data_IF_067233633939
#
_entry.id   IF_067233633939
#
_cell.length_a   1.000
_cell.length_b   1.000
_cell.length_c   1.000
_cell.angle_alpha   90.00
_cell.angle_beta   90.00
_cell.angle_gamma   90.00
#
_symmetry.space_group_name_H-M   'P 1'
#
loop_
_entity.id
_entity.type
_entity.pdbx_description
1 polymer ?
#
# COMPACT_ATOMS: atom_id res chain seq x y z
N UNK A 1 -16.30 -28.49 -17.22
CA UNK A 1 -14.86 -27.22 -17.77
C UNK A 1 -14.94 -28.18 -18.52
N UNK A 2 -14.40 -28.30 -19.99
CA UNK A 2 -13.61 -29.48 -20.65
C UNK A 2 -12.40 -28.81 -19.99
N UNK A 3 -11.33 -30.27 -20.09
CA UNK A 3 -9.96 -30.27 -19.16
C UNK A 3 -9.42 -29.99 -20.88
N UNK A 4 -8.96 -28.99 -21.03
CA UNK A 4 -8.04 -28.37 -22.06
C UNK A 4 -6.43 -28.93 -21.75
N UNK A 5 -6.11 -30.04 -22.06
CA UNK A 5 -5.11 -30.71 -21.74
C UNK A 5 -3.90 -29.91 -22.19
N UNK A 6 -3.76 -28.36 -22.84
CA UNK A 6 -2.73 -27.97 -23.48
C UNK A 6 -1.31 -27.47 -22.26
N UNK A 7 -0.34 -27.24 -22.51
CA UNK A 7 0.43 -26.51 -21.49
C UNK A 7 -0.42 -25.73 -21.26
N UNK A 8 0.37 -25.26 -20.11
CA UNK A 8 0.03 -24.22 -19.36
C UNK A 8 1.08 -23.11 -19.57
N UNK A 9 0.45 -22.03 -20.18
CA UNK A 9 2.05 -20.81 -21.29
C UNK A 9 1.52 -19.69 -20.19
N UNK A 10 2.96 -19.21 -19.77
CA UNK A 10 2.79 -17.53 -19.14
C UNK A 10 2.10 -16.85 -19.91
N UNK A 11 1.82 -15.39 -19.62
CA UNK A 11 0.98 -14.67 -20.22
C UNK A 11 1.98 -14.23 -21.63
N UNK A 12 1.04 -13.90 -22.65
CA UNK A 12 1.83 -13.42 -23.91
C UNK A 12 2.68 -11.90 -23.59
N UNK A 13 3.80 -12.19 -24.41
CA UNK A 13 4.79 -10.71 -24.41
C UNK A 13 4.19 -9.52 -23.97
N UNK A 14 3.43 -9.36 -24.61
CA UNK A 14 2.62 -8.14 -25.12
C UNK A 14 2.28 -7.84 -23.70
N UNK A 15 1.64 -8.09 -23.06
CA UNK A 15 1.26 -8.09 -21.62
C UNK A 15 2.45 -7.71 -20.45
N UNK A 16 3.59 -7.40 -21.16
CA UNK A 16 4.54 -6.95 -20.66
C UNK A 16 5.30 -5.93 -21.28
N UNK A 17 5.05 -5.61 -22.15
CA UNK A 17 5.68 -4.47 -23.45
C UNK A 17 4.95 -3.56 -23.89
N UNK A 18 3.55 -4.28 -23.96
CA UNK A 18 2.96 -3.24 -24.70
C UNK A 18 2.23 -2.26 -23.77
N UNK A 19 2.95 -0.52 -24.44
CA UNK A 19 2.69 0.32 -22.91
C UNK A 19 1.24 0.71 -23.29
N UNK A 20 0.28 0.70 -24.14
CA UNK A 20 -1.61 0.79 -24.40
C UNK A 20 -2.28 -0.62 -23.09
N UNK A 21 -1.42 -1.83 -23.14
CA UNK A 21 -1.88 -2.47 -22.14
C UNK A 21 -1.45 -2.14 -20.33
N UNK A 22 -0.26 -1.66 -20.39
CA UNK A 22 0.27 -0.91 -19.06
C UNK A 22 -0.68 0.41 -18.72
N UNK A 23 -1.16 1.03 -19.40
CA UNK A 23 -2.08 2.47 -19.43
C UNK A 23 -3.51 1.95 -18.94
N UNK A 24 -3.98 0.70 -19.57
CA UNK A 24 -5.44 -0.02 -19.13
C UNK A 24 -4.78 -0.57 -17.35
N UNK A 25 -3.74 -1.31 -17.05
CA UNK A 25 -3.22 -1.81 -16.09
C UNK A 25 -3.91 -0.79 -15.10
N UNK A 26 -3.16 0.15 -15.46
CA UNK A 26 -2.68 1.82 -14.41
C UNK A 26 -4.14 2.20 -14.09
N UNK A 27 -5.05 2.50 -14.87
CA UNK A 27 -6.26 3.43 -15.01
C UNK A 27 -7.11 2.22 -14.34
N UNK A 28 -7.24 1.16 -14.74
CA UNK A 28 -8.57 -0.10 -14.15
C UNK A 28 -7.86 -1.05 -12.81
N UNK A 29 -7.04 -1.49 -12.99
CA UNK A 29 -6.34 -2.22 -11.62
C UNK A 29 -5.69 -1.75 -10.92
N UNK A 30 -4.59 -1.05 -11.27
CA UNK A 30 -4.06 -0.65 -10.30
C UNK A 30 -4.83 0.77 -9.45
N UNK A 31 -5.13 1.13 -10.46
CA UNK A 31 -6.24 2.56 -9.40
C UNK A 31 -7.55 2.28 -8.59
N UNK A 32 -8.12 0.53 -9.41
CA UNK A 32 -8.76 -0.13 -7.96
C UNK A 32 -8.75 -0.92 -7.18
N UNK A 33 -7.37 -0.62 -6.81
CA UNK A 33 -6.61 -1.77 -5.68
C UNK A 33 -6.27 -1.36 -4.86
N UNK A 34 -5.90 -2.13 -3.59
CA UNK A 34 -5.84 -1.39 -2.29
C UNK A 34 -4.06 -1.68 -2.98
N UNK A 35 -3.42 -0.20 -2.86
CA UNK A 35 -2.38 0.14 -3.00
C UNK A 35 -1.34 0.15 -1.28
N UNK A 36 -0.11 0.01 -1.37
CA UNK A 36 1.12 0.10 -0.28
C UNK A 36 0.98 1.70 -0.65
N UNK A 37 0.87 2.96 0.45
CA UNK A 37 1.24 4.31 0.69
C UNK A 37 2.32 4.69 1.15
N UNK A 38 2.30 3.82 2.63
CA UNK A 38 3.51 3.82 3.68
C UNK A 38 3.14 3.59 4.92
N UNK A 39 3.48 3.72 6.20
CA UNK A 39 3.48 3.28 7.63
C UNK A 39 3.30 4.03 8.64
N UNK A 40 1.77 4.05 9.12
CA UNK A 40 1.50 4.70 10.61
C UNK A 40 1.99 5.61 11.22
N UNK A 41 3.44 5.00 11.66
CA UNK A 41 4.20 5.42 12.56
C UNK A 41 5.02 6.68 11.49
N UNK A 42 5.00 7.17 10.24
CA UNK A 42 5.62 8.22 9.65
C UNK A 42 4.33 9.71 10.49
N UNK A 43 3.04 9.15 11.09
CA UNK A 43 1.63 10.32 10.95
C UNK A 43 1.79 10.45 12.81
N UNK A 44 2.81 10.57 13.35
CA UNK A 44 2.21 10.21 14.78
C UNK A 44 1.61 11.65 15.23
N UNK A 45 1.60 13.05 14.66
CA UNK A 45 1.25 14.38 15.37
C UNK A 45 0.60 14.49 14.63
N UNK A 46 -0.47 15.42 14.86
CA UNK A 46 -1.60 16.01 14.08
C UNK A 46 -1.05 17.32 13.13
N UNK A 47 -1.10 16.93 11.70
CA UNK A 47 -0.34 17.45 11.01
C UNK A 47 0.87 17.27 10.28
N UNK A 48 1.35 16.34 11.03
CA UNK A 48 2.27 15.04 9.91
C UNK A 48 2.04 14.67 8.48
N UNK A 49 2.88 15.01 7.74
CA UNK A 49 2.05 14.14 6.29
C UNK A 49 3.48 13.77 5.60
N UNK A 50 3.63 12.94 4.96
CA UNK A 50 3.88 12.54 3.77
C UNK A 50 3.48 12.47 1.92
N UNK A 51 4.14 12.83 1.08
CA UNK A 51 3.94 12.73 -0.17
C UNK A 51 4.23 11.57 -0.94
N UNK A 52 3.43 10.47 -1.48
CA UNK A 52 3.61 9.63 -2.88
C UNK A 52 2.78 9.25 -3.58
N UNK A 53 3.54 8.64 -4.63
CA UNK A 53 2.89 8.58 -5.78
C UNK A 53 2.20 7.36 -5.96
N UNK A 54 1.19 7.06 -6.95
CA UNK A 54 0.30 5.91 -7.19
C UNK A 54 -0.33 6.18 -8.43
N UNK A 55 -0.81 5.52 -9.45
CA UNK A 55 -1.07 5.27 -10.87
C UNK A 55 -0.64 6.37 -11.46
N UNK A 56 0.28 7.43 -11.28
CA UNK A 56 0.46 8.58 -12.09
C UNK A 56 -0.33 9.79 -11.15
N UNK A 57 -0.89 9.24 -10.07
CA UNK A 57 -1.50 10.54 -9.77
C UNK A 57 -0.50 11.11 -7.97
N UNK A 58 -0.36 11.99 -8.47
CA UNK A 58 0.44 12.71 -6.80
C UNK A 58 -0.70 12.78 -5.58
N UNK A 59 -0.67 12.14 -4.22
CA UNK A 59 -1.21 11.74 -2.98
C UNK A 59 -0.13 12.59 -1.89
N UNK A 60 -1.16 12.63 -0.98
CA UNK A 60 -0.59 12.84 0.30
C UNK A 60 -1.29 12.56 1.71
N UNK A 61 -1.07 11.82 2.48
CA UNK A 61 -1.26 11.23 3.64
C UNK A 61 -0.66 12.39 4.67
N UNK A 62 -2.18 12.45 5.49
CA UNK A 62 -1.82 13.45 6.80
C UNK A 62 -2.57 12.89 7.83
N UNK A 63 -2.11 13.11 9.46
CA UNK A 63 -2.39 13.21 10.50
C UNK A 63 -3.56 14.65 11.10
N UNK A 64 -5.04 14.12 10.94
CA UNK A 64 -6.19 14.92 11.50
C UNK A 64 -5.58 15.29 13.04
N UNK A 65 -6.63 16.39 13.25
CA UNK A 65 -6.44 16.99 14.65
C UNK A 65 -7.39 16.10 15.41
N UNK A 66 -8.21 14.81 14.93
CA UNK A 66 -9.03 13.84 15.27
C UNK A 66 -8.22 12.75 15.38
N UNK A 67 -7.11 12.71 15.37
CA UNK A 67 -5.98 11.31 15.18
C UNK A 67 -6.19 10.47 14.26
N UNK A 68 -6.76 10.73 13.11
CA UNK A 68 -7.48 10.21 11.74
C UNK A 68 -6.34 10.28 10.68
N UNK A 69 -6.70 9.65 10.02
CA UNK A 69 -5.12 9.47 9.06
C UNK A 69 -6.35 9.57 7.56
N UNK A 70 -6.01 10.49 7.07
CA UNK A 70 -6.78 11.05 5.45
C UNK A 70 -5.85 11.16 4.59
N UNK A 71 -6.06 10.60 3.05
CA UNK A 71 -5.25 10.90 2.32
C UNK A 71 -6.00 11.55 0.82
N UNK A 72 -5.24 12.05 0.47
CA UNK A 72 -5.95 13.46 -0.77
C UNK A 72 -5.06 13.83 -1.90
N UNK A 73 -5.88 13.83 -2.96
CA UNK A 73 -4.68 14.45 -4.29
C UNK A 73 -4.10 15.22 -3.91
N UNK A 74 -3.21 15.70 -4.54
CA UNK A 74 -2.33 16.75 -3.61
C UNK A 74 -2.40 17.78 -4.81
N UNK A 75 -3.23 18.05 -5.18
CA UNK A 75 -3.77 18.96 -6.30
C UNK A 75 -4.71 20.36 -5.33
N UNK A 76 -4.52 21.63 -5.49
CA UNK A 76 -5.25 22.33 -5.65
C UNK A 76 -6.70 22.32 -6.06
N UNK A 77 -7.58 22.45 -5.10
CA UNK A 77 -9.01 22.75 -5.71
C UNK A 77 -9.18 24.32 -6.23
N UNK A 78 -8.31 25.04 -6.75
CA UNK A 78 -8.37 26.38 -7.09
C UNK A 78 -7.35 26.65 -8.90
N UNK A 79 -6.63 26.30 -8.75
CA UNK A 79 -5.61 25.78 -10.28
C UNK A 79 -4.70 24.79 -10.13
N UNK A 80 -5.29 23.82 -9.69
CA UNK A 80 -4.29 22.75 -10.11
C UNK A 80 -3.27 22.31 -9.49
N UNK A 81 -2.86 23.33 -8.63
CA UNK A 81 -0.77 23.78 -8.09
C UNK A 81 -1.05 22.32 -7.44
N UNK A 82 0.62 21.54 -7.11
CA UNK A 82 0.27 21.08 -6.13
C UNK A 82 0.47 21.58 -4.76
N UNK A 83 0.00 21.07 -3.40
CA UNK A 83 0.36 21.82 -2.34
C UNK A 83 1.52 21.49 -1.02
N UNK A 84 1.90 20.04 -1.73
CA UNK A 84 2.83 19.76 -0.33
C UNK A 84 3.92 18.83 -1.12
N UNK A 85 5.36 18.86 -0.94
CA UNK A 85 6.48 17.78 -1.19
C UNK A 85 6.75 17.12 0.15
N UNK A 86 7.62 15.93 -0.64
CA UNK A 86 8.58 15.12 0.62
C UNK A 86 7.13 14.85 1.91
N UNK A 87 8.19 14.97 2.94
CA UNK A 87 7.29 14.71 4.64
C UNK A 87 7.55 16.01 5.03
N UNK A 88 6.77 16.18 6.19
CA UNK A 88 6.72 17.45 7.14
C UNK A 88 5.52 17.53 8.40
N UNK A 89 5.74 18.58 8.47
CA UNK A 89 4.12 18.93 9.73
C UNK A 89 4.21 20.28 9.92
N UNK A 90 2.60 20.50 9.15
CA UNK A 90 1.96 21.75 8.99
C UNK A 90 0.80 21.65 9.50
N UNK A 91 0.50 22.54 10.16
CA UNK A 91 -0.50 22.99 10.88
C UNK A 91 -2.47 23.07 10.18
N UNK A 92 -1.59 23.44 9.16
CA UNK A 92 -2.64 23.70 8.01
C UNK A 92 -2.25 23.77 6.50
N UNK A 93 -2.78 22.84 5.73
CA UNK A 93 -2.29 22.59 4.37
C UNK A 93 -2.65 24.05 3.06
N UNK A 94 -1.10 25.31 3.21
CA UNK A 94 -1.30 26.14 2.52
C UNK A 94 -0.83 26.10 0.80
N UNK A 95 -1.41 26.01 -0.23
CA UNK A 95 -1.40 26.32 -1.37
C UNK A 95 -0.19 27.14 -1.84
N UNK A 96 0.97 27.15 -1.96
CA UNK A 96 2.18 28.07 -2.46
C UNK A 96 1.82 28.89 -3.28
N UNK A 97 0.90 28.66 -4.30
CA UNK A 97 0.24 29.34 -5.58
C UNK A 97 -0.25 30.81 -5.16
N UNK A 98 -1.72 30.61 -4.75
CA UNK A 98 -2.26 31.63 -4.28
C UNK A 98 -2.83 31.44 -2.86
N UNK A 99 -2.41 30.99 -1.54
CA UNK A 99 -2.37 30.90 -0.53
C UNK A 99 -4.02 30.52 -0.06
N UNK A 100 -4.23 29.48 -1.28
CA UNK A 100 -5.25 28.55 -0.79
C UNK A 100 -4.92 27.91 0.74
N UNK A 101 -5.88 28.01 1.98
CA UNK A 101 -5.48 26.89 2.83
C UNK A 101 -6.81 26.34 3.18
N UNK A 102 -6.32 25.02 3.32
CA UNK A 102 -7.13 23.81 3.59
C UNK A 102 -7.00 23.35 5.67
N UNK A 103 -7.68 22.86 6.01
CA UNK A 103 -7.87 22.63 7.18
C UNK A 103 -7.42 20.83 7.05
N UNK A 104 -6.81 20.09 7.85
CA UNK A 104 -6.12 18.46 7.81
C UNK A 104 -7.40 17.53 7.34
N UNK A 105 -8.53 17.97 7.56
CA UNK A 105 -9.51 17.35 6.93
C UNK A 105 -10.19 17.71 5.75
N UNK A 106 -9.24 18.42 4.65
CA UNK A 106 -9.33 18.99 3.55
C UNK A 106 -10.05 19.99 3.18
N UNK A 107 -11.23 20.47 4.52
CA UNK A 107 -12.22 21.30 4.00
C UNK A 107 -11.51 22.63 3.62
N UNK A 108 -11.80 23.48 2.76
CA UNK A 108 -11.30 24.88 2.59
C UNK A 108 -11.34 25.79 3.67
N UNK A 109 -10.45 26.41 4.17
CA UNK A 109 -10.26 27.14 5.38
C UNK A 109 -9.85 28.45 5.30
N UNK A 110 -9.64 28.94 4.38
CA UNK A 110 -9.25 30.18 3.59
C UNK A 110 -9.23 30.44 2.03
N UNK A 111 -9.69 31.69 1.64
CA UNK A 111 -9.38 31.77 -0.04
C UNK A 111 -9.16 33.41 -0.43
N UNK A 112 -8.33 33.83 -0.12
CA UNK A 112 -7.70 35.08 -0.48
C UNK A 112 -8.33 35.80 -1.68
N UNK A 113 -8.84 37.43 -1.63
CA UNK A 113 -9.81 37.70 -2.65
C UNK A 113 -10.95 37.34 -3.06
N UNK A 114 -11.62 36.10 -2.60
CA UNK A 114 -12.62 35.00 -3.20
C UNK A 114 -14.19 35.64 -2.88
N UNK A 115 -13.88 36.89 -1.69
CA UNK A 115 -15.03 37.36 -0.51
C UNK A 115 -15.96 38.28 -1.69
N UNK A 116 -15.34 38.52 -2.81
CA UNK A 116 -15.89 39.54 -3.70
C UNK A 116 -16.37 38.90 -5.29
N UNK A 117 -16.39 37.34 -4.90
CA UNK A 117 -16.85 36.60 -6.15
C UNK A 117 -18.39 36.17 -5.57
N UNK A 118 -19.09 36.68 -6.67
CA UNK A 118 -20.27 36.28 -6.29
C UNK A 118 -20.75 34.78 -6.36
N UNK A 119 -21.20 34.04 -5.69
CA UNK A 119 -21.65 32.50 -5.31
C UNK A 119 -20.36 31.88 -5.21
N UNK A 120 -19.32 32.25 -4.30
CA UNK A 120 -18.21 31.78 -3.80
C UNK A 120 -18.89 31.39 -2.56
N UNK A 121 -18.90 30.08 -2.43
CA UNK A 121 -18.89 29.08 -1.22
C UNK A 121 -17.94 28.54 -0.69
N UNK A 122 -17.30 29.29 0.39
CA UNK A 122 -15.80 28.08 0.96
C UNK A 122 -16.41 27.09 1.26
N UNK A 123 -17.63 26.82 2.22
CA UNK A 123 -17.85 25.45 2.91
C UNK A 123 -18.40 24.57 1.81
N UNK A 124 -18.63 24.47 0.18
CA UNK A 124 -18.91 24.00 -0.36
C UNK A 124 -17.29 22.85 -1.45
N UNK A 125 -16.34 23.31 -1.05
CA UNK A 125 -14.97 23.24 -1.65
C UNK A 125 -13.83 22.52 -0.30
N UNK A 126 -13.79 21.29 -0.76
CA UNK A 126 -13.02 20.40 0.17
C UNK A 126 -12.21 19.42 -1.01
N UNK A 127 -10.92 19.54 -0.49
CA UNK A 127 -9.42 18.49 -1.55
C UNK A 127 -10.68 17.06 -1.22
N UNK A 128 -9.83 16.28 -3.10
CA UNK A 128 -10.88 15.15 -3.00
C UNK A 128 -9.70 14.13 -2.18
N UNK A 129 -10.50 13.32 -1.76
CA UNK A 129 -10.15 12.44 -0.64
C UNK A 129 -10.00 10.76 -1.15
N UNK A 130 -8.99 10.38 -1.13
CA UNK A 130 -8.84 8.76 -1.24
C UNK A 130 -8.97 8.09 -0.37
N UNK A 131 -9.90 6.75 -0.76
CA UNK A 131 -9.98 5.94 0.11
C UNK A 131 -8.63 5.39 1.11
N UNK A 132 -8.86 5.33 2.57
CA UNK A 132 -7.02 4.98 3.24
C UNK A 132 -7.84 4.32 4.20
N UNK A 133 -7.24 3.12 4.15
CA UNK A 133 -6.79 2.08 5.59
C UNK A 133 -5.68 2.01 6.11
N UNK A 134 -5.46 2.01 7.48
CA UNK A 134 -4.86 1.45 8.56
C UNK A 134 -4.76 0.15 8.62
N UNK A 135 -4.11 -0.57 8.25
CA UNK A 135 -3.81 -2.30 8.19
C UNK A 135 -2.64 -2.86 8.96
N UNK A 136 -3.02 -3.23 10.03
CA UNK A 136 -1.51 -4.02 10.39
C UNK A 136 -0.73 -2.66 11.19
N UNK A 137 -1.04 -1.14 10.94
CA UNK A 137 0.25 -0.14 11.22
C UNK A 137 0.66 0.19 9.71
N UNK A 138 0.47 -0.75 8.50
CA UNK A 138 0.55 -0.75 7.17
C UNK A 138 -0.56 0.41 6.00
N UNK A 139 -0.45 1.30 5.63
CA UNK A 139 -0.98 2.21 5.28
C UNK A 139 -1.18 1.77 3.78
N UNK A 140 -2.96 1.24 3.45
CA UNK A 140 -3.32 1.49 2.24
C UNK A 140 -3.77 2.58 1.39
N UNK A 141 -4.19 2.85 0.03
CA UNK A 141 -5.48 3.37 -0.80
C UNK A 141 -5.73 2.93 -1.77
N UNK A 142 -6.77 3.60 -1.74
CA UNK A 142 -7.46 3.06 -3.02
C UNK A 142 -7.82 3.93 -4.15
N UNK A 143 -7.71 4.18 -5.86
CA UNK A 143 -8.27 5.80 -6.44
C UNK A 143 -9.78 5.67 -6.54
N UNK A 144 -10.56 3.96 -6.48
CA UNK A 144 -11.55 4.00 -6.87
C UNK A 144 -12.63 4.26 -5.24
N UNK A 145 -13.51 5.68 -4.86
CA UNK A 145 -13.64 6.26 -4.21
C UNK A 145 -15.03 5.16 -3.47
N UNK A 146 -15.25 3.69 -4.21
CA UNK A 146 -16.02 2.46 -3.64
C UNK A 146 -15.94 1.81 -3.30
N UNK A 147 -14.41 1.68 -3.14
CA UNK A 147 -13.60 0.73 -2.79
C UNK A 147 -14.11 -0.07 -1.41
N UNK A 148 -14.18 -1.45 -1.59
CA UNK A 148 -14.73 -2.29 -0.24
C UNK A 148 -13.44 -1.86 0.39
N UNK A 149 -13.64 -2.49 1.90
CA UNK A 149 -12.56 -2.43 3.00
C UNK A 149 -11.64 -3.74 2.41
N UNK A 150 -10.44 -3.42 2.83
CA UNK A 150 -9.75 -4.23 3.08
C UNK A 150 -9.86 -5.50 3.87
N UNK A 151 -10.55 -5.35 4.93
CA UNK A 151 -11.01 -7.00 5.66
C UNK A 151 -12.02 -7.71 4.51
N UNK A 152 -12.85 -6.55 3.77
CA UNK A 152 -13.56 -7.50 2.85
C UNK A 152 -12.65 -8.05 1.42
N UNK A 153 -11.93 -8.03 1.46
CA UNK A 153 -10.67 -8.22 0.20
C UNK A 153 -9.85 -9.22 0.70
N UNK A 154 -9.35 -9.20 1.81
CA UNK A 154 -8.44 -10.15 2.48
C UNK A 154 -8.85 -10.77 3.83
N UNK A 155 -10.32 -11.37 4.07
CA UNK A 155 -11.05 -11.55 4.99
C UNK A 155 -9.93 -13.14 5.96
N UNK A 156 -9.67 -12.75 6.66
CA UNK A 156 -9.05 -13.23 7.85
C UNK A 156 -7.53 -13.16 8.01
N UNK A 157 -6.79 -12.04 7.16
CA UNK A 157 -5.64 -11.87 7.16
C UNK A 157 -4.94 -11.40 8.37
N UNK A 158 -5.73 -10.03 8.38
CA UNK A 158 -5.24 -9.19 9.52
C UNK A 158 -5.27 -9.97 11.03
N UNK A 159 -5.75 -11.33 11.32
CA UNK A 159 -6.02 -12.09 12.43
C UNK A 159 -4.70 -13.33 12.12
N UNK A 160 -4.46 -13.71 11.05
CA UNK A 160 -3.48 -13.99 10.50
C UNK A 160 -2.06 -13.11 10.80
N UNK A 161 -2.03 -12.48 10.02
CA UNK A 161 -1.08 -11.40 10.47
C UNK A 161 -0.58 -11.13 12.39
N UNK A 162 -1.36 -10.71 13.16
CA UNK A 162 -1.30 -10.80 14.24
C UNK A 162 -1.25 -11.78 15.06
N UNK A 163 -1.63 -13.33 14.33
CA UNK A 163 -1.46 -14.36 15.16
C UNK A 163 -0.19 -14.47 15.10
N UNK A 164 0.54 -14.47 13.67
CA UNK A 164 2.29 -14.42 13.48
C UNK A 164 2.88 -13.73 14.07
N UNK A 165 2.68 -12.16 14.31
CA UNK A 165 3.30 -11.27 15.09
C UNK A 165 2.06 -10.30 16.22
N UNK A 166 2.29 -10.94 16.78
CA UNK A 166 1.29 -10.42 17.71
C UNK A 166 1.82 -8.54 18.35
N UNK A 167 3.09 -8.36 17.93
CA UNK A 167 3.14 -6.55 18.01
C UNK A 167 3.06 -6.11 16.78
N UNK A 168 2.37 -6.67 15.63
CA UNK A 168 2.59 -5.66 14.49
C UNK A 168 2.55 -4.85 14.29
N UNK A 169 1.31 -4.21 15.03
CA UNK A 169 0.82 -2.75 15.28
C UNK A 169 2.07 -1.78 15.72
N UNK A 170 3.03 -2.37 16.56
CA UNK A 170 3.77 -1.54 17.29
C UNK A 170 5.43 -1.86 16.44
N UNK A 171 5.18 -2.59 15.69
CA UNK A 171 6.62 -2.59 14.77
C UNK A 171 6.78 -0.80 13.63
N UNK A 172 8.06 -0.33 13.74
CA UNK A 172 8.09 0.64 13.16
C UNK A 172 9.28 0.52 12.03
N UNK A 173 9.01 0.92 10.85
CA UNK A 173 10.10 0.67 9.86
C UNK A 173 11.71 1.55 10.11
N UNK A 174 12.72 0.27 9.95
CA UNK A 174 13.80 0.97 10.26
C UNK A 174 14.26 1.66 9.41
N UNK A 175 14.36 1.29 8.28
CA UNK A 175 14.90 1.68 7.20
C UNK A 175 13.77 1.76 5.86
N UNK A 176 14.02 2.84 4.93
CA UNK A 176 13.21 3.01 3.64
C UNK A 176 14.28 2.63 2.76
N UNK A 177 14.29 1.36 1.78
CA UNK A 177 14.67 1.13 0.74
C UNK A 177 14.08 1.18 -0.37
N UNK A 178 14.54 2.17 -1.83
CA UNK A 178 13.97 1.61 -2.95
C UNK A 178 14.83 1.16 -3.77
N UNK A 179 14.07 0.40 -4.61
CA UNK A 179 15.38 -0.66 -5.43
C UNK A 179 14.20 -0.20 -6.70
N UNK A 180 15.00 0.79 -7.66
CA UNK A 180 14.25 1.05 -9.04
C UNK A 180 14.39 -0.49 -10.12
N UNK A 181 13.32 -0.82 -10.37
CA UNK A 181 13.18 -2.15 -11.57
C UNK A 181 12.62 -1.76 -12.79
N UNK A 182 13.71 -1.58 -13.57
CA UNK A 182 13.83 -1.71 -14.86
C UNK A 182 12.69 -2.37 -16.16
N UNK A 183 11.03 -3.11 -15.22
CA UNK A 183 10.21 -3.77 -15.87
C UNK A 183 9.31 -3.96 -15.67
N UNK A 184 8.16 -4.69 -15.90
CA UNK A 184 6.71 -4.42 -16.18
C UNK A 184 6.71 -4.79 -13.98
N UNK A 185 5.71 -4.50 -13.91
CA UNK A 185 5.11 -4.58 -12.47
C UNK A 185 5.02 -5.78 -12.34
N UNK A 186 4.13 -6.72 -13.39
CA UNK A 186 4.05 -8.23 -13.05
C UNK A 186 5.32 -9.26 -12.92
N UNK A 187 6.43 -8.40 -13.56
CA UNK A 187 7.61 -9.45 -13.23
C UNK A 187 7.91 -9.50 -12.29
N UNK A 188 7.96 -8.25 -11.03
CA UNK A 188 8.15 -8.46 -9.59
C UNK A 188 7.26 -9.14 -9.22
N UNK A 189 6.08 -8.93 -9.43
CA UNK A 189 4.60 -9.74 -8.49
C UNK A 189 4.93 -11.26 -8.70
N UNK A 190 5.32 -11.81 -10.40
CA UNK A 190 5.15 -13.08 -10.31
C UNK A 190 6.92 -13.79 -9.87
N UNK A 191 7.32 -13.12 -9.62
CA UNK A 191 8.86 -13.53 -9.27
C UNK A 191 8.90 -13.53 -7.55
N UNK A 192 8.08 -12.94 -6.84
CA UNK A 192 7.87 -13.22 -5.92
C UNK A 192 6.47 -13.97 -5.59
N UNK A 193 5.73 -14.50 -6.19
CA UNK A 193 4.63 -15.49 -6.66
C UNK A 193 5.21 -16.38 -6.58
N UNK A 194 6.31 -17.06 -6.29
CA UNK A 194 7.10 -18.63 -6.33
C UNK A 194 8.34 -18.66 -5.94
N UNK A 195 8.58 -19.61 -5.42
CA UNK A 195 9.57 -19.59 -4.89
C UNK A 195 10.88 -21.02 -5.98
N UNK A 196 10.42 -21.13 -6.71
CA UNK A 196 11.37 -21.83 -8.00
C UNK A 196 13.00 -21.86 -8.43
N UNK A 197 12.65 -20.05 -8.12
CA UNK A 197 14.23 -19.68 -8.63
C UNK A 197 15.09 -19.55 -7.11
N UNK A 198 14.25 -19.95 -6.06
CA UNK A 198 15.12 -19.62 -4.09
C UNK A 198 16.29 -20.79 -4.00
N UNK A 199 16.11 -21.95 -4.86
CA UNK A 199 17.34 -22.28 -4.28
C UNK A 199 18.75 -21.65 -4.77
N UNK A 200 18.72 -21.25 -5.76
CA UNK A 200 19.97 -21.07 -7.21
C UNK A 200 19.70 -19.47 -6.39
N UNK A 201 19.18 -18.57 -6.07
CA UNK A 201 19.26 -17.09 -6.16
C UNK A 201 19.54 -16.91 -4.79
N UNK A 202 18.87 -17.29 -3.45
CA UNK A 202 18.61 -17.13 -2.48
C UNK A 202 19.37 -18.36 -1.86
N UNK A 203 20.65 -18.98 -1.94
CA UNK A 203 20.78 -20.21 -0.82
C UNK A 203 20.61 -19.94 0.64
N UNK A 204 21.03 -18.78 1.35
CA UNK A 204 20.99 -19.19 2.21
C UNK A 204 19.36 -18.75 3.26
N UNK A 205 18.52 -18.13 2.22
CA UNK A 205 17.38 -18.94 2.06
C UNK A 205 16.78 -20.22 1.93
N UNK A 206 17.09 -20.93 1.02
CA UNK A 206 16.74 -22.07 0.89
C UNK A 206 17.17 -22.90 1.60
N UNK A 207 18.54 -22.99 2.33
CA UNK A 207 19.19 -23.91 2.86
C UNK A 207 18.97 -23.56 4.58
N UNK A 208 19.09 -22.26 5.40
CA UNK A 208 19.30 -21.91 6.21
C UNK A 208 18.06 -21.60 7.06
N UNK A 209 16.71 -21.05 6.16
CA UNK A 209 15.65 -20.32 7.31
C UNK A 209 14.45 -21.50 6.94
N UNK A 210 14.44 -22.02 5.07
CA UNK A 210 12.82 -22.52 5.13
C UNK A 210 13.58 -24.09 4.45
N UNK A 211 12.63 -25.16 4.63
CA UNK A 211 12.46 -26.24 4.32
C UNK A 211 11.72 -26.27 2.84
N UNK A 212 12.09 -26.00 1.44
CA UNK A 212 12.27 -26.12 0.32
C UNK A 212 11.16 -26.71 -0.06
N UNK A 213 11.15 -28.59 0.15
CA UNK A 213 10.14 -29.38 -0.59
C UNK A 213 9.00 -29.30 0.98
N UNK A 214 8.77 -28.31 2.10
CA UNK A 214 7.27 -28.21 2.25
C UNK A 214 6.51 -27.14 1.73
N UNK A 215 7.15 -26.23 0.96
CA UNK A 215 6.54 -24.78 0.16
C UNK A 215 5.36 -25.33 -0.39
N UNK A 216 4.35 -24.46 -0.21
CA UNK A 216 3.05 -24.50 -0.39
C UNK A 216 2.58 -23.36 -0.84
N UNK A 217 1.83 -23.11 -1.91
CA UNK A 217 1.24 -21.73 -2.52
C UNK A 217 0.00 -22.06 -2.72
N UNK A 218 -1.22 -20.88 -2.59
CA UNK A 218 -2.24 -21.38 -2.63
C UNK A 218 -3.18 -20.18 -2.52
N UNK A 219 -3.84 -20.16 -3.94
CA UNK A 219 -4.46 -18.91 -4.14
C UNK A 219 -5.90 -18.64 -2.80
N UNK A 220 -6.10 -17.61 -2.10
CA UNK A 220 -7.18 -17.72 -1.28
C UNK A 220 -7.59 -16.37 -1.30
N UNK A 221 -9.19 -16.02 -1.96
CA UNK A 221 -9.63 -14.84 -2.83
C UNK A 221 -8.93 -14.25 -3.33
N UNK A 222 -8.27 -13.00 -2.69
CA UNK A 222 -7.49 -12.08 -4.01
C UNK A 222 -6.02 -12.06 -3.55
N UNK A 223 -5.66 -13.01 -2.80
CA UNK A 223 -4.23 -13.05 -2.36
C UNK A 223 -3.75 -14.61 -2.42
N UNK A 224 -2.41 -14.72 -2.97
CA UNK A 224 -1.98 -15.82 -2.73
C UNK A 224 -0.63 -16.19 -1.29
N UNK A 225 -1.48 -17.25 -0.47
CA UNK A 225 -0.79 -17.75 1.03
C UNK A 225 0.03 -18.79 -0.03
N UNK A 226 1.60 -17.81 1.05
CA UNK A 226 2.88 -19.17 0.80
C UNK A 226 3.06 -19.35 2.19
N UNK A 227 3.46 -20.59 2.42
CA UNK A 227 3.81 -21.15 3.45
C UNK A 227 4.67 -22.03 3.42
N UNK A 228 5.81 -22.35 4.19
CA UNK A 228 6.83 -23.33 4.57
C UNK A 228 7.07 -23.47 5.81
N UNK A 229 7.90 -24.77 6.20
CA UNK A 229 8.40 -25.08 7.69
C UNK A 229 9.42 -24.43 7.61
N UNK A 230 9.89 -23.50 8.68
CA UNK A 230 11.49 -23.45 9.19
C UNK A 230 11.93 -24.70 9.25
N UNK A 231 13.30 -24.13 9.11
CA UNK A 231 14.38 -25.39 9.35
C UNK A 231 15.30 -24.89 10.48
N UNK A 232 15.33 -23.93 10.41
CA UNK A 232 15.87 -23.44 12.07
C UNK A 232 15.25 -22.29 12.65
N UNK A 233 14.46 -22.81 13.74
CA UNK A 233 13.71 -21.73 14.29
C UNK A 233 14.79 -20.35 14.98
N UNK A 234 15.49 -20.85 15.08
CA UNK A 234 16.92 -20.05 16.07
C UNK A 234 16.98 -18.65 14.85
N UNK A 235 16.30 -18.94 13.75
CA UNK A 235 17.01 -18.27 12.50
C UNK A 235 15.38 -16.60 12.80
N UNK A 236 14.54 -16.98 12.94
CA UNK A 236 13.37 -16.12 13.43
C UNK A 236 13.42 -14.62 13.71
N UNK A 237 13.21 -13.62 13.06
CA UNK A 237 13.37 -12.62 13.45
C UNK A 237 13.18 -11.94 15.19
N UNK A 238 12.25 -12.46 15.46
CA UNK A 238 11.53 -12.13 16.71
C UNK A 238 11.41 -13.78 17.35
N UNK A 239 10.94 -13.36 19.17
CA UNK A 239 10.57 -14.89 19.84
C UNK A 239 8.89 -15.29 19.47
N UNK A 240 9.49 -16.34 19.27
CA UNK A 240 8.07 -16.47 19.10
C UNK A 240 7.53 -17.91 20.19
N UNK A 241 6.10 -17.71 20.90
CA UNK A 241 6.13 -19.03 21.89
C UNK A 241 5.53 -19.71 21.12
N UNK A 242 6.41 -20.56 21.07
CA UNK A 242 5.67 -22.03 20.30
C UNK A 242 4.73 -22.68 20.93
N UNK A 243 4.67 -22.82 22.10
CA UNK A 243 3.40 -23.46 22.65
C UNK A 243 2.00 -22.70 22.39
N UNK A 244 1.83 -21.55 22.40
CA UNK A 244 0.57 -20.76 22.48
C UNK A 244 0.49 -20.19 21.06
N UNK A 245 1.54 -20.05 19.65
CA UNK A 245 1.18 -19.65 18.34
C UNK A 245 0.76 -21.07 17.55
N UNK A 246 -0.06 -21.17 16.83
CA UNK A 246 -0.36 -22.24 16.31
C UNK A 246 0.58 -22.00 14.82
N UNK A 247 1.25 -21.18 14.62
CA UNK A 247 2.04 -21.10 13.80
C UNK A 247 3.26 -20.76 14.05
N UNK A 248 3.58 -21.45 14.75
CA UNK A 248 4.99 -21.10 15.40
C UNK A 248 6.01 -22.22 14.42
N UNK A 249 7.15 -22.07 13.88
CA UNK A 249 7.48 -22.79 13.26
C UNK A 249 6.69 -22.96 11.59
N UNK A 250 6.22 -22.38 11.17
CA UNK A 250 5.96 -21.69 9.44
C UNK A 250 6.29 -20.31 9.47
N UNK A 251 6.71 -20.35 8.59
CA UNK A 251 7.18 -19.13 7.38
C UNK A 251 5.60 -18.97 6.85
N UNK A 252 5.22 -17.75 6.55
CA UNK A 252 3.96 -17.29 5.93
C UNK A 252 4.38 -15.91 5.29
N UNK A 253 4.11 -16.00 3.91
CA UNK A 253 4.16 -14.66 3.38
C UNK A 253 3.45 -13.76 2.62
#
# INVERSE_FOLDING_TARGET
>A
MPNDSGPILSLDARYYTDPAIFEVESRGLLSASWQFAGHASQLQKPGDYFVFEMAGESLFSVMGRDGEISTFYNVCQHRAHQLVQGSGNARMITCPYHAWTYELDGRLRGAPNMKVVEGFRRDDICLTRVPTENFCGFLFVNLDPDARSMDEWFPGVREELAAHVPQIERLKPLEWVEIPESCNWKVSVENYSECYHCALNHPTFATGIVKPETYDIRPQGYCLRHTTECQNLQSMSYPVDLESNPYAGVYSS
#
